data_IF_489605830227
#
_entry.id   IF_489605830227
#
_cell.length_a   1.000
_cell.length_b   1.000
_cell.length_c   1.000
_cell.angle_alpha   90.00
_cell.angle_beta   90.00
_cell.angle_gamma   90.00
#
_symmetry.space_group_name_H-M   'P 1'
#
loop_
_entity.id
_entity.type
_entity.pdbx_description
1 polymer ?
#
# COMPACT_ATOMS: atom_id res chain seq x y z
N UNK A 1 7.88 15.49 1.26
CA UNK A 1 8.77 14.95 0.48
C UNK A 1 8.93 15.28 -1.17
N UNK A 2 10.13 14.73 -1.55
CA UNK A 2 10.31 15.19 -2.88
C UNK A 2 8.71 14.37 -3.70
N UNK A 3 8.71 14.65 -4.67
CA UNK A 3 7.72 13.78 -6.20
C UNK A 3 8.25 11.76 -5.48
N UNK A 4 7.60 10.85 -5.71
CA UNK A 4 7.58 9.79 -5.56
C UNK A 4 8.13 9.61 -7.39
N UNK A 5 9.10 9.05 -7.58
CA UNK A 5 9.70 8.22 -8.74
C UNK A 5 10.06 6.78 -8.86
N UNK A 6 9.88 5.86 -9.85
CA UNK A 6 10.04 4.80 -9.72
C UNK A 6 11.76 3.86 -9.20
N UNK A 7 12.36 4.71 -9.36
CA UNK A 7 13.49 4.36 -9.17
C UNK A 7 14.09 4.34 -7.74
N UNK A 8 13.31 5.30 -7.09
CA UNK A 8 13.70 5.60 -5.48
C UNK A 8 12.40 5.04 -4.94
N UNK A 9 11.31 4.38 -5.03
CA UNK A 9 10.30 3.88 -4.50
C UNK A 9 10.30 2.26 -4.21
N UNK A 10 9.30 1.77 -3.55
CA UNK A 10 9.54 0.38 -3.06
C UNK A 10 7.52 0.78 -2.42
N UNK A 11 6.72 -0.88 -3.10
CA UNK A 11 5.30 -0.83 -2.29
C UNK A 11 5.18 -1.87 -1.29
N UNK A 12 4.73 -1.37 -0.33
CA UNK A 12 4.19 -2.31 0.81
C UNK A 12 2.35 -2.11 0.89
N UNK A 13 2.05 -3.72 0.87
CA UNK A 13 0.95 -4.21 0.92
C UNK A 13 0.49 -4.76 2.19
N UNK A 14 -0.38 -4.22 2.74
CA UNK A 14 -0.35 -4.42 4.53
C UNK A 14 -1.73 -5.81 4.39
N UNK A 15 -1.43 -6.39 4.72
CA UNK A 15 -3.13 -7.17 5.02
C UNK A 15 -4.14 -7.36 4.57
N UNK A 16 -3.96 -7.78 3.52
CA UNK A 16 -5.11 -7.75 2.16
C UNK A 16 -5.99 -8.89 2.31
N UNK A 17 -6.56 -9.37 3.53
CA UNK A 17 -6.51 -11.26 3.58
C UNK A 17 -7.81 -11.49 3.81
N UNK A 18 -8.73 -12.59 3.22
CA UNK A 18 -9.84 -13.03 2.58
C UNK A 18 -10.89 -12.96 4.07
N UNK A 19 -10.65 -13.37 5.41
CA UNK A 19 -11.67 -12.91 6.04
C UNK A 19 -11.57 -11.55 6.96
N UNK A 20 -10.52 -10.82 6.42
CA UNK A 20 -10.64 -9.26 7.16
C UNK A 20 -11.27 -8.41 6.26
N UNK A 21 -11.31 -9.20 4.82
CA UNK A 21 -11.62 -7.98 3.58
C UNK A 21 -13.38 -7.59 3.81
N UNK A 22 -14.25 -8.75 3.91
CA UNK A 22 -15.47 -8.67 4.16
C UNK A 22 -16.09 -7.72 5.24
N UNK A 23 -15.64 -7.25 6.36
CA UNK A 23 -15.42 -6.16 7.28
C UNK A 23 -15.21 -5.28 6.83
N UNK A 24 -14.42 -4.52 5.86
CA UNK A 24 -13.88 -3.41 6.02
C UNK A 24 -14.69 -2.98 4.74
N UNK A 25 -14.91 -1.56 5.42
CA UNK A 25 -15.57 -0.62 4.04
C UNK A 25 -15.40 -0.12 2.84
N UNK A 26 -15.86 0.05 1.83
CA UNK A 26 -15.80 -0.34 0.48
C UNK A 26 -14.30 -1.03 0.04
N UNK A 27 -14.61 -2.60 0.60
CA UNK A 27 -13.35 -3.14 0.45
C UNK A 27 -13.15 -3.65 -0.80
N UNK A 28 -14.09 -3.26 -2.11
CA UNK A 28 -13.43 -3.62 -3.48
C UNK A 28 -13.31 -2.76 -3.97
N UNK A 29 -13.07 -1.45 -3.62
CA UNK A 29 -12.40 0.34 -4.01
C UNK A 29 -11.06 -0.53 -3.68
N UNK A 30 -10.79 -0.22 -2.42
CA UNK A 30 -9.41 -0.98 -1.60
C UNK A 30 -8.46 -1.66 -2.12
N UNK A 31 -9.07 -2.83 -2.79
CA UNK A 31 -8.51 -4.25 -3.08
C UNK A 31 -8.12 -3.73 -4.90
N UNK A 32 -9.19 -2.84 -5.28
CA UNK A 32 -8.72 -2.67 -6.80
C UNK A 32 -7.98 -2.02 -7.05
N UNK A 33 -7.51 -0.67 -6.18
CA UNK A 33 -6.44 0.48 -5.80
C UNK A 33 -5.18 -0.34 -5.34
N UNK A 34 -5.46 -1.36 -4.66
CA UNK A 34 -3.93 -2.20 -4.26
C UNK A 34 -3.73 -2.92 -5.34
N UNK A 35 -4.19 -3.22 -5.94
CA UNK A 35 -3.97 -3.73 -7.32
C UNK A 35 -3.01 -3.15 -8.42
N UNK A 36 -4.01 -2.33 -8.67
CA UNK A 36 -3.63 -0.91 -9.68
C UNK A 36 -2.34 -1.01 -9.07
N UNK A 37 -1.98 -0.39 -7.95
CA UNK A 37 -0.71 -0.17 -7.60
C UNK A 37 0.34 -1.37 -7.57
N UNK A 38 -0.03 -2.19 -7.14
CA UNK A 38 0.69 -3.72 -7.67
C UNK A 38 0.72 -4.02 -9.14
N UNK A 39 -0.08 -3.97 -10.29
CA UNK A 39 0.45 -3.62 -11.43
C UNK A 39 1.31 -2.87 -11.89
N UNK A 40 0.84 -1.63 -11.33
CA UNK A 40 1.94 -0.33 -11.98
C UNK A 40 3.71 -0.62 -11.33
N UNK A 41 3.83 -0.80 -9.96
CA UNK A 41 4.69 -1.57 -9.39
C UNK A 41 5.52 -2.32 -10.34
N UNK A 42 4.97 -3.36 -10.67
CA UNK A 42 5.72 -4.40 -11.27
C UNK A 42 6.12 -3.76 -12.71
N UNK A 43 5.06 -3.43 -13.04
CA UNK A 43 5.30 -2.79 -14.46
C UNK A 43 6.49 -1.39 -15.06
N UNK A 44 6.61 -1.14 -13.61
CA UNK A 44 7.83 -0.29 -13.73
C UNK A 44 9.04 -0.48 -13.05
N UNK A 45 9.12 -1.98 -12.37
CA UNK A 45 9.99 -2.23 -11.76
C UNK A 45 10.44 -1.98 -10.82
N UNK A 46 9.23 -1.62 -9.70
CA UNK A 46 9.71 -1.27 -8.53
C UNK A 46 8.85 -2.39 -7.29
N UNK A 47 10.05 -2.54 -6.44
CA UNK A 47 9.40 -3.68 -5.61
C UNK A 47 8.33 -4.06 -5.01
N UNK A 48 7.81 -4.82 -5.03
CA UNK A 48 6.96 -5.06 -3.74
C UNK A 48 6.90 -5.99 -3.13
N UNK A 49 6.46 -5.43 -1.74
CA UNK A 49 6.85 -6.34 -0.79
C UNK A 49 5.36 -6.82 -0.09
N UNK A 50 4.50 -8.27 0.67
CA UNK A 50 3.39 -7.73 1.01
C UNK A 50 3.25 -8.68 2.39
N UNK A 51 2.39 -8.41 3.59
CA UNK A 51 2.42 -9.22 4.65
C UNK A 51 0.97 -9.50 4.73
N UNK A 52 0.71 -10.57 5.88
CA UNK A 52 -0.54 -11.58 6.30
C UNK A 52 -0.39 -11.24 8.09
N UNK A 53 -1.16 -10.70 8.48
CA UNK A 53 -1.36 -11.05 9.71
C UNK A 53 -2.22 -12.24 10.41
N UNK A 54 -1.45 -13.31 11.14
CA UNK A 54 -1.92 -14.42 11.52
C UNK A 54 -2.80 -15.03 10.71
N UNK A 55 -2.55 -15.58 9.39
CA UNK A 55 -3.16 -16.34 8.69
C UNK A 55 -3.76 -17.49 8.69
N UNK A 56 -3.66 -18.39 9.56
CA UNK A 56 -4.60 -19.40 10.21
C UNK A 56 -5.81 -18.93 10.89
N UNK A 57 -5.78 -17.78 11.31
CA UNK A 57 -6.79 -17.37 11.82
C UNK A 57 -7.72 -15.65 10.51
N UNK A 58 -6.79 -15.49 10.00
CA UNK A 58 -7.83 -14.60 9.09
C UNK A 58 -7.41 -14.85 7.73
N UNK A 59 -7.30 -16.01 7.00
CA UNK A 59 -6.80 -16.21 6.08
C UNK A 59 -5.73 -15.57 5.39
N UNK A 60 -5.13 -16.44 4.35
CA UNK A 60 -4.24 -15.71 3.16
C UNK A 60 -4.64 -14.35 2.58
N UNK A 61 -3.51 -13.37 1.61
CA UNK A 61 -4.02 -12.44 0.97
C UNK A 61 -5.22 -12.65 -0.12
N UNK A 62 -6.15 -12.29 -0.32
CA UNK A 62 -7.16 -12.05 -1.33
C UNK A 62 -6.44 -12.59 -2.79
N UNK A 63 -6.87 -13.67 -3.31
CA UNK A 63 -6.56 -13.86 -4.69
C UNK A 63 -6.77 -13.32 -5.94
N UNK A 64 -7.12 -11.93 -5.61
CA UNK A 64 -7.27 -11.06 -6.22
C UNK A 64 -5.97 -10.01 -6.85
N UNK A 65 -5.31 -10.02 -5.63
CA UNK A 65 -4.15 -9.62 -5.20
C UNK A 65 -3.04 -10.54 -5.11
N UNK A 66 -3.10 -11.51 -4.46
CA UNK A 66 -2.06 -12.19 -4.59
C UNK A 66 -1.67 -13.31 -5.76
N UNK A 67 -2.07 -13.11 -6.68
CA UNK A 67 -2.09 -13.31 -8.23
C UNK A 67 -1.10 -12.61 -8.62
N UNK A 68 -1.01 -11.30 -8.04
CA UNK A 68 -0.31 -9.87 -8.60
C UNK A 68 1.26 -9.30 -8.26
N UNK A 69 1.54 -10.32 -6.92
CA UNK A 69 2.30 -10.48 -5.84
C UNK A 69 3.78 -10.92 -6.73
N UNK A 70 4.85 -10.03 -6.79
CA UNK A 70 5.91 -11.28 -7.74
C UNK A 70 6.45 -12.08 -6.22
N UNK A 71 6.02 -12.02 -5.21
CA UNK A 71 7.04 -12.97 -4.38
C UNK A 71 5.50 -13.25 -2.91
N UNK A 72 5.07 -13.84 -2.40
CA UNK A 72 4.25 -14.59 -1.67
C UNK A 72 4.48 -13.68 -0.20
N UNK A 73 3.56 -13.28 0.66
CA UNK A 73 3.41 -12.29 1.22
C UNK A 73 3.90 -12.63 2.98
N UNK A 74 4.31 -12.51 3.74
CA UNK A 74 4.87 -12.75 4.93
C UNK A 74 4.47 -12.42 5.85
N UNK A 75 4.12 -13.82 6.50
CA UNK A 75 2.63 -14.11 7.70
C UNK A 75 3.98 -13.47 9.13
N UNK A 76 2.72 -12.73 9.67
CA UNK A 76 3.26 -12.01 10.77
C UNK A 76 2.29 -12.00 11.89
N UNK A 77 2.58 -11.86 13.58
CA UNK A 77 1.60 -11.30 14.43
C UNK A 77 1.59 -9.95 15.14
N UNK A 78 2.96 -9.12 15.07
CA UNK A 78 2.77 -7.92 15.16
C UNK A 78 2.15 -6.75 14.45
N UNK A 79 1.40 -6.04 14.96
CA UNK A 79 -0.03 -5.26 14.49
C UNK A 79 1.36 -4.10 13.64
N UNK A 80 2.39 -4.17 13.38
CA UNK A 80 3.58 -3.24 13.06
C UNK A 80 4.06 -4.13 11.74
N UNK A 81 4.29 -4.01 10.47
CA UNK A 81 4.88 -5.08 9.84
C UNK A 81 6.39 -4.67 10.19
N UNK A 82 7.46 -5.87 10.42
CA UNK A 82 8.97 -6.06 10.69
C UNK A 82 9.34 -6.30 9.41
N UNK A 83 8.97 -5.66 8.30
CA UNK A 83 9.84 -6.15 7.23
C UNK A 83 10.16 -4.56 6.96
N UNK A 84 11.93 -4.66 6.33
CA UNK A 84 12.32 -3.82 5.55
C UNK A 84 12.37 -4.04 3.92
N UNK A 85 10.87 -3.20 3.51
CA UNK A 85 10.89 -3.52 2.06
C UNK A 85 11.84 -3.34 1.01
N UNK A 86 13.28 -2.51 1.23
CA UNK A 86 14.24 -2.04 0.20
C UNK A 86 14.54 -0.49 0.44
N UNK A 87 15.30 -0.10 -0.41
CA UNK A 87 16.17 1.28 -0.07
C UNK A 87 14.47 2.59 -0.68
N UNK A 88 14.43 3.64 -0.97
CA UNK A 88 13.67 4.64 -1.26
C UNK A 88 12.49 4.71 0.01
N UNK A 89 11.58 5.46 -0.86
CA UNK A 89 10.04 5.75 -0.61
C UNK A 89 9.30 5.03 -0.11
N UNK A 90 9.04 4.27 0.76
CA UNK A 90 8.06 3.70 0.92
C UNK A 90 6.57 3.47 0.56
N UNK A 91 5.89 3.34 -0.05
CA UNK A 91 4.56 4.02 -0.53
C UNK A 91 3.37 2.01 -0.03
N UNK A 92 2.90 2.92 0.93
CA UNK A 92 1.85 1.74 1.72
C UNK A 92 0.37 2.17 1.34
N UNK A 93 -0.23 0.68 1.17
CA UNK A 93 -1.46 0.12 1.04
C UNK A 93 -1.68 -0.86 2.10
N UNK A 94 -3.09 -1.22 2.30
CA UNK A 94 -3.89 -2.09 2.99
C UNK A 94 -4.77 -1.74 3.58
N UNK A 95 -4.64 -3.03 5.13
CA UNK A 95 -5.71 -3.04 6.01
C UNK A 95 -4.81 -3.30 7.56
N UNK A 96 -5.87 -3.03 8.58
CA UNK A 96 -6.36 -2.10 8.68
C UNK A 96 -5.74 -0.77 8.87
N UNK A 97 -6.16 0.56 8.59
CA UNK A 97 -5.56 1.96 8.43
C UNK A 97 -4.89 2.64 9.66
N UNK A 98 -6.21 2.05 10.72
CA UNK A 98 -5.85 2.66 12.27
C UNK A 98 -5.17 1.22 12.99
N UNK A 99 -4.62 0.65 12.30
CA UNK A 99 -4.21 -0.43 12.97
C UNK A 99 -2.91 -1.05 12.77
N UNK A 100 -2.44 -2.02 11.74
CA UNK A 100 -1.44 -2.44 11.20
C UNK A 100 -0.56 -1.53 10.32
N UNK A 101 -1.22 -0.66 9.72
CA UNK A 101 -1.17 0.40 8.86
C UNK A 101 -0.26 1.51 9.42
N UNK A 102 -0.94 1.88 10.36
CA UNK A 102 -0.53 3.22 11.30
C UNK A 102 0.60 2.85 11.68
N UNK A 103 0.48 1.83 12.67
CA UNK A 103 1.48 1.66 13.20
C UNK A 103 2.83 0.71 12.48
N UNK A 104 2.45 0.22 11.10
CA UNK A 104 3.51 -0.08 10.47
C UNK A 104 4.72 1.51 9.85
N UNK A 105 3.45 2.34 9.22
CA UNK A 105 4.00 3.58 8.70
C UNK A 105 4.71 4.14 10.28
N UNK A 106 4.42 4.57 11.38
CA UNK A 106 4.65 5.17 12.64
C UNK A 106 6.37 4.61 12.94
N UNK A 107 5.78 3.05 12.88
CA UNK A 107 7.50 2.47 13.04
C UNK A 107 8.42 2.66 11.85
N UNK A 108 8.13 2.44 11.09
CA UNK A 108 9.09 3.06 9.67
C UNK A 108 9.80 4.39 9.79
N UNK A 109 8.87 4.95 9.85
CA UNK A 109 8.56 7.18 10.65
C UNK A 109 9.72 7.15 11.46
N UNK A 110 9.82 6.45 13.04
CA UNK A 110 11.21 6.49 13.96
C UNK A 110 12.13 6.26 13.20
N UNK A 111 11.99 5.50 12.37
CA UNK A 111 13.53 4.40 11.95
C UNK A 111 14.13 5.39 10.92
N UNK A 112 13.89 6.72 10.58
CA UNK A 112 14.60 7.78 9.45
C UNK A 112 14.00 7.54 8.45
N UNK A 113 12.45 6.73 7.59
CA UNK A 113 12.39 6.29 6.61
C UNK A 113 11.33 7.09 5.78
N UNK A 114 11.56 7.51 4.60
CA UNK A 114 10.32 7.63 4.09
C UNK A 114 9.05 7.03 3.91
N UNK A 115 8.20 7.55 4.03
CA UNK A 115 6.69 6.95 3.97
C UNK A 115 5.49 7.93 3.22
N UNK A 116 4.95 7.33 2.40
CA UNK A 116 3.50 7.63 1.87
C UNK A 116 2.58 6.96 2.06
N UNK A 117 1.14 7.21 1.94
CA UNK A 117 0.28 6.13 2.65
C UNK A 117 -0.73 6.78 1.08
N UNK A 118 -1.11 5.24 0.58
CA UNK A 118 -2.27 5.83 -0.38
C UNK A 118 -3.75 5.64 0.31
N UNK A 119 -4.48 6.67 0.45
CA UNK A 119 -5.71 6.97 0.96
C UNK A 119 -6.56 6.32 0.60
N UNK A 120 -7.02 6.03 -0.53
CA UNK A 120 -7.54 5.12 -1.55
C UNK A 120 -7.58 3.72 -1.82
N UNK A 121 -6.50 3.18 -1.34
CA UNK A 121 -5.78 1.59 -1.02
C UNK A 121 -5.83 1.47 0.41
N UNK A 122 -5.97 1.97 1.49
CA UNK A 122 -6.15 1.69 2.83
C UNK A 122 -7.56 1.33 3.03
N UNK A 123 -8.09 0.59 4.12
CA UNK A 123 -9.05 0.28 4.66
C UNK A 123 -8.82 0.35 6.24
N UNK A 124 -10.60 0.49 6.43
CA UNK A 124 -10.89 0.11 8.26
C UNK A 124 -12.31 -0.37 8.08
N UNK A 125 -12.45 -1.62 8.89
CA UNK A 125 -14.30 -1.64 9.54
C UNK A 125 -15.33 -0.47 9.34
N UNK A 126 -14.37 0.93 10.17
CA UNK A 126 -15.32 2.03 10.27
C UNK A 126 -14.37 3.41 9.60
N UNK A 127 -15.05 3.94 8.45
CA UNK A 127 -14.56 5.14 8.05
C UNK A 127 -14.27 6.12 8.75
N UNK A 128 -14.76 6.23 9.76
CA UNK A 128 -14.10 7.25 10.68
C UNK A 128 -12.56 6.71 11.17
N UNK A 129 -12.53 5.60 11.71
CA UNK A 129 -11.33 5.36 11.35
C UNK A 129 -9.87 5.55 11.13
N UNK A 130 -10.56 4.63 9.50
CA UNK A 130 -9.88 4.78 8.51
C UNK A 130 -9.01 6.43 8.62
N UNK A 131 -10.17 7.83 8.32
CA UNK A 131 -10.18 8.95 8.46
C UNK A 131 -8.98 9.55 9.77
N UNK A 132 -9.48 9.38 11.07
CA UNK A 132 -8.42 9.66 12.14
C UNK A 132 -7.13 8.89 11.94
N UNK A 133 -6.86 7.84 11.19
CA UNK A 133 -5.73 7.53 11.10
C UNK A 133 -4.89 8.47 10.31
N UNK A 134 -5.20 8.17 9.16
CA UNK A 134 -4.76 8.92 8.05
C UNK A 134 -4.56 10.64 8.77
N UNK A 135 -5.26 11.05 9.40
CA UNK A 135 -4.81 12.54 9.69
C UNK A 135 -3.97 12.21 11.15
N UNK A 136 -4.01 11.28 11.70
CA UNK A 136 -2.45 11.10 12.55
C UNK A 136 -1.35 10.87 11.81
N UNK A 137 -1.25 9.97 11.06
CA UNK A 137 -0.11 9.98 9.68
C UNK A 137 -0.26 11.35 9.54
N UNK A 138 -0.58 12.30 8.52
CA UNK A 138 -0.60 13.60 8.27
C UNK A 138 0.39 14.33 9.42
N UNK A 139 -0.06 14.50 10.29
CA UNK A 139 0.44 14.91 11.84
C UNK A 139 2.02 14.45 12.11
N UNK A 140 2.22 13.48 12.00
CA UNK A 140 3.76 12.83 12.15
C UNK A 140 4.17 13.17 10.46
N UNK A 141 3.73 14.00 9.56
CA UNK A 141 4.95 14.01 8.42
C UNK A 141 4.87 13.25 7.47
N UNK A 142 3.64 12.17 7.43
CA UNK A 142 3.69 11.18 6.64
C UNK A 142 2.70 11.72 5.14
N UNK A 143 2.98 12.14 4.24
CA UNK A 143 2.64 12.37 2.97
C UNK A 143 1.30 11.38 2.42
N UNK A 144 0.28 11.37 2.67
CA UNK A 144 -0.69 10.93 1.51
C UNK A 144 -1.58 11.27 0.81
N UNK A 145 -1.23 10.23 -0.33
CA UNK A 145 -1.30 10.76 -1.52
C UNK A 145 -2.43 9.41 -2.06
N UNK A 146 -3.35 9.30 -3.17
CA UNK A 146 -4.06 8.59 -4.55
C UNK A 146 -3.46 7.61 -5.15
N UNK A 147 -3.79 6.05 -5.45
CA UNK A 147 -3.63 5.76 -6.17
C UNK A 147 -3.26 5.94 -7.69
N UNK A 148 -4.18 7.67 -8.24
CA UNK A 148 -3.68 7.79 -9.20
C UNK A 148 -2.56 8.73 -9.00
N UNK A 149 -2.48 9.61 -7.91
CA UNK A 149 -0.90 10.30 -7.66
C UNK A 149 0.19 9.44 -7.76
N UNK A 150 0.29 8.42 -7.07
CA UNK A 150 1.36 8.06 -6.81
C UNK A 150 1.65 7.16 -8.70
N UNK A 151 0.85 6.82 -9.25
CA UNK A 151 1.42 6.16 -10.69
C UNK A 151 1.58 7.08 -11.08
N UNK A 152 0.92 8.07 -11.64
CA UNK A 152 1.64 9.37 -12.21
C UNK A 152 3.08 9.82 -11.85
N UNK A 153 2.63 9.80 -10.88
CA UNK A 153 4.53 10.77 -10.08
C UNK A 153 5.73 10.03 -10.23
N UNK A 154 5.25 7.90 -10.77
CA UNK A 154 6.45 7.35 -10.87
C UNK A 154 6.42 7.61 -12.08
N UNK A 155 5.55 7.82 -12.84
CA UNK A 155 6.23 8.01 -14.28
C UNK A 155 6.72 9.44 -14.80
N UNK A 156 6.38 10.81 -14.08
CA UNK A 156 6.63 11.64 -14.01
C UNK A 156 6.56 12.65 -15.87
N UNK A 157 5.95 11.55 -16.33
CA UNK A 157 6.17 12.50 -17.96
C UNK A 157 5.03 11.26 -19.17
N UNK A 158 4.43 12.27 -19.72
CA UNK A 158 3.22 11.52 -20.69
C UNK A 158 4.13 11.00 -21.89
N UNK A 159 5.49 11.16 -21.74
CA UNK A 159 6.30 10.57 -23.13
C UNK A 159 6.50 9.36 -22.56
N UNK A 160 6.80 8.68 -21.27
CA UNK A 160 7.30 7.56 -20.88
C UNK A 160 7.02 6.73 -21.42
N UNK A 161 7.88 5.20 -21.68
CA UNK A 161 7.33 4.08 -22.50
C UNK A 161 6.42 3.10 -21.85
N UNK A 162 5.94 3.55 -20.79
CA UNK A 162 5.06 2.60 -19.86
C UNK A 162 3.65 3.31 -19.77
N UNK A 163 3.67 4.92 -20.52
CA UNK A 163 2.50 5.97 -20.00
C UNK A 163 0.97 5.10 -19.64
N UNK A 164 0.78 4.21 -21.05
CA UNK A 164 -0.51 3.96 -21.71
C UNK A 164 -0.79 2.94 -21.14
N UNK A 165 0.42 2.02 -20.86
CA UNK A 165 0.21 0.79 -19.76
C UNK A 165 -0.66 1.16 -18.41
N UNK A 166 0.20 2.08 -17.81
CA UNK A 166 -0.23 2.59 -16.54
C UNK A 166 -1.93 3.65 -16.57
N UNK A 167 -1.97 4.22 -17.43
CA UNK A 167 -2.70 4.97 -17.49
C UNK A 167 -4.44 4.28 -17.86
N UNK A 168 -4.35 2.89 -18.66
CA UNK A 168 -5.22 1.53 -18.03
C UNK A 168 -5.77 1.40 -16.79
N UNK A 169 -4.73 1.09 -16.20
CA UNK A 169 -4.58 0.61 -14.86
C UNK A 169 -6.09 1.55 -14.16
N UNK A 170 -6.35 2.72 -14.65
CA UNK A 170 -7.13 4.10 -13.87
C UNK A 170 -8.42 4.23 -14.90
N UNK A 171 -8.68 3.41 -15.78
CA UNK A 171 -9.65 4.02 -17.08
C UNK A 171 -10.54 2.84 -16.71
#
# INVERSE_FOLDING_TARGET
MPLLSADASVLLVVDLQERLMPAIAGAPAVLENAGRLVRGATRLGIDVCATEQNPDGLGHTVDAVAELLPTPAVAKTSFAADVDPGPGTIVVAGCEAHVCVLQTVLALRARGRDVAVVADAVGSRVEANRDRALERLRAHGVDVVTTEMVLFEWLHDSDHPAFREVQRLIR
#
